data_IF_423475846555
#
_entry.id   IF_423475846555
#
_cell.length_a   1.000
_cell.length_b   1.000
_cell.length_c   1.000
_cell.angle_alpha   90.00
_cell.angle_beta   90.00
_cell.angle_gamma   90.00
#
_symmetry.space_group_name_H-M   'P 1'
#
loop_
_entity.id
_entity.type
_entity.pdbx_description
1 polymer ?
#
# COMPACT_ATOMS: atom_id res chain seq x y z
N UNK A 1 4.31 -25.82 -25.49
CA UNK A 1 4.08 -24.88 -24.10
C UNK A 1 5.14 -24.77 -23.20
N UNK A 2 5.66 -25.90 -22.55
CA UNK A 2 6.12 -25.98 -21.50
C UNK A 2 7.77 -25.03 -21.62
N UNK A 3 8.28 -25.63 -22.83
CA UNK A 3 9.67 -24.70 -22.57
C UNK A 3 9.37 -23.30 -22.92
N UNK A 4 7.87 -22.15 -23.59
CA UNK A 4 8.13 -20.82 -23.40
C UNK A 4 8.04 -20.87 -21.78
N UNK A 5 7.28 -21.25 -20.87
CA UNK A 5 7.34 -21.19 -18.99
C UNK A 5 8.38 -21.25 -18.72
N UNK A 6 9.43 -21.98 -18.93
CA UNK A 6 10.80 -22.43 -18.03
C UNK A 6 11.55 -21.23 -19.18
N UNK A 7 11.50 -21.20 -20.03
CA UNK A 7 11.99 -19.68 -20.51
C UNK A 7 11.97 -17.90 -19.69
N UNK A 8 10.09 -18.14 -19.59
CA UNK A 8 10.10 -17.29 -18.83
C UNK A 8 10.40 -17.01 -17.40
N UNK A 9 10.30 -18.33 -16.53
CA UNK A 9 10.82 -18.26 -15.28
C UNK A 9 12.01 -18.01 -15.28
N UNK A 10 12.75 -18.84 -16.24
CA UNK A 10 14.46 -18.26 -16.08
C UNK A 10 14.84 -16.61 -16.73
N UNK A 11 13.58 -15.69 -17.17
CA UNK A 11 14.12 -14.91 -17.00
C UNK A 11 13.88 -13.88 -16.08
N UNK A 12 13.06 -14.40 -15.83
CA UNK A 12 12.44 -13.77 -14.18
C UNK A 12 13.29 -13.92 -13.17
N UNK A 13 13.95 -15.13 -12.72
CA UNK A 13 14.64 -15.02 -11.51
C UNK A 13 16.11 -14.53 -12.45
N UNK A 14 16.66 -14.58 -13.56
CA UNK A 14 17.39 -13.33 -13.95
C UNK A 14 17.74 -11.76 -13.66
N UNK A 15 16.35 -11.33 -14.00
CA UNK A 15 15.71 -9.84 -14.07
C UNK A 15 16.04 -9.58 -12.06
N UNK A 16 15.29 -10.74 -11.19
CA UNK A 16 15.11 -10.47 -9.64
C UNK A 16 16.61 -10.21 -9.69
N UNK A 17 17.37 -11.54 -9.76
CA UNK A 17 19.16 -11.60 -9.60
C UNK A 17 19.76 -10.21 -9.69
N UNK A 18 19.36 -9.59 -10.84
CA UNK A 18 20.22 -8.60 -11.65
C UNK A 18 19.77 -7.07 -10.77
N UNK A 19 17.90 -7.00 -10.26
CA UNK A 19 17.69 -6.25 -9.44
C UNK A 19 18.55 -6.08 -8.07
N UNK A 20 18.44 -7.17 -7.50
CA UNK A 20 19.06 -7.08 -6.07
C UNK A 20 20.02 -6.77 -6.12
N UNK A 21 21.33 -7.59 -6.65
CA UNK A 21 22.34 -7.32 -7.12
C UNK A 21 23.11 -5.75 -7.32
N UNK A 22 22.19 -5.19 -8.44
CA UNK A 22 22.00 -3.74 -8.57
C UNK A 22 22.03 -2.97 -7.20
N UNK A 23 20.96 -3.39 -6.54
CA UNK A 23 20.10 -2.75 -5.29
C UNK A 23 21.43 -2.85 -3.87
N UNK A 24 22.01 -4.09 -4.05
CA UNK A 24 22.90 -4.48 -2.84
C UNK A 24 24.19 -3.70 -3.26
N UNK A 25 24.38 -2.81 -4.46
CA UNK A 25 25.55 -2.25 -4.24
C UNK A 25 25.83 -0.80 -4.19
N UNK A 26 24.23 -0.10 -4.35
CA UNK A 26 23.97 1.23 -3.92
C UNK A 26 23.26 1.62 -2.80
N UNK A 27 22.64 0.49 -2.16
CA UNK A 27 21.21 0.54 -1.18
C UNK A 27 22.01 -0.38 -0.24
N UNK A 28 21.79 -0.76 1.32
CA UNK A 28 21.50 -1.93 2.33
C UNK A 28 19.99 -2.19 2.50
N UNK A 29 19.40 -2.12 1.42
CA UNK A 29 17.70 -2.95 1.66
C UNK A 29 17.18 -2.87 0.27
N UNK A 30 15.78 -3.71 0.19
CA UNK A 30 15.21 -3.75 -1.04
C UNK A 30 13.42 -3.61 -0.53
N UNK A 31 12.68 -2.79 -1.42
CA UNK A 31 11.55 -2.44 -1.24
C UNK A 31 10.52 -3.34 -2.21
N UNK A 32 9.56 -4.23 -1.59
CA UNK A 32 8.82 -5.43 -2.70
C UNK A 32 7.98 -4.58 -3.47
N UNK A 33 7.19 -3.19 -3.71
CA UNK A 33 6.81 -2.37 -4.09
C UNK A 33 7.84 -1.79 -5.06
N UNK A 34 9.03 -1.43 -5.33
CA UNK A 34 9.85 -0.80 -5.89
C UNK A 34 10.53 -1.75 -6.88
N UNK A 35 10.62 -2.97 -6.23
CA UNK A 35 11.24 -4.39 -7.11
C UNK A 35 10.19 -4.76 -8.32
N UNK A 36 8.80 -5.03 -7.43
CA UNK A 36 7.88 -5.49 -8.70
C UNK A 36 7.55 -4.34 -9.59
N UNK A 37 7.63 -3.19 -9.08
CA UNK A 37 7.42 -1.80 -10.52
C UNK A 37 8.38 -2.01 -11.53
N UNK A 38 9.67 -2.55 -10.75
CA UNK A 38 10.69 -2.46 -12.34
C UNK A 38 11.03 -3.70 -12.50
N UNK A 39 10.80 -4.69 -11.95
CA UNK A 39 10.53 -6.29 -12.01
C UNK A 39 9.54 -6.37 -13.98
N UNK A 40 8.33 -5.61 -13.32
CA UNK A 40 7.22 -5.57 -14.23
C UNK A 40 7.14 -5.31 -15.14
N UNK A 41 7.93 -3.47 -15.13
CA UNK A 41 8.69 -2.92 -16.34
C UNK A 41 9.28 -3.32 -17.38
N UNK A 42 10.22 -4.09 -16.56
CA UNK A 42 11.62 -4.97 -17.66
C UNK A 42 10.93 -6.00 -18.52
N UNK A 43 10.13 -6.82 -17.51
CA UNK A 43 9.45 -8.32 -18.43
C UNK A 43 8.49 -7.94 -19.37
N UNK A 44 7.58 -6.88 -19.12
CA UNK A 44 6.52 -6.06 -20.04
C UNK A 44 5.73 -7.05 -19.91
N UNK A 45 5.18 -8.25 -18.82
CA UNK A 45 4.35 -9.10 -18.89
C UNK A 45 3.38 -9.07 -20.33
N UNK A 46 3.46 -10.27 -20.99
CA UNK A 46 2.33 -10.55 -22.21
C UNK A 46 1.32 -11.07 -22.06
N UNK A 47 0.22 -11.27 -22.54
CA UNK A 47 -0.75 -12.44 -21.76
C UNK A 47 -0.67 -13.90 -21.40
N UNK A 48 0.82 -14.36 -22.26
CA UNK A 48 1.43 -15.67 -22.60
C UNK A 48 2.24 -16.09 -21.20
N UNK A 49 2.59 -14.93 -20.67
CA UNK A 49 3.67 -15.12 -19.55
C UNK A 49 2.99 -15.89 -18.44
N UNK A 50 3.75 -16.45 -17.93
CA UNK A 50 3.22 -16.87 -16.31
C UNK A 50 2.86 -16.00 -15.60
N UNK A 51 1.70 -15.64 -15.46
CA UNK A 51 1.05 -14.66 -14.09
C UNK A 51 1.23 -15.49 -12.76
N UNK A 52 2.45 -14.77 -12.42
CA UNK A 52 2.74 -14.37 -10.80
C UNK A 52 1.93 -13.47 -10.37
N UNK A 53 1.58 -13.74 -9.41
CA UNK A 53 0.90 -13.65 -8.34
C UNK A 53 1.84 -12.22 -7.87
N UNK A 54 1.71 -11.05 -7.01
CA UNK A 54 2.05 -9.94 -6.47
C UNK A 54 3.23 -10.74 -5.17
N UNK A 55 2.58 -11.91 -4.70
CA UNK A 55 3.00 -12.10 -3.18
C UNK A 55 3.81 -13.21 -3.91
N UNK A 56 3.63 -14.18 -4.87
CA UNK A 56 5.41 -14.86 -5.03
C UNK A 56 6.32 -14.53 -5.66
N UNK A 57 6.12 -12.71 -6.29
CA UNK A 57 7.43 -12.06 -6.68
C UNK A 57 7.48 -10.91 -5.57
N UNK A 58 7.41 -10.95 -4.68
CA UNK A 58 7.63 -10.49 -3.16
C UNK A 58 8.38 -11.65 -2.79
N UNK A 59 7.59 -12.74 -2.35
CA UNK A 59 8.54 -13.87 -1.54
C UNK A 59 10.17 -14.52 -2.46
N UNK A 60 10.38 -14.30 -3.76
CA UNK A 60 11.32 -14.62 -4.68
C UNK A 60 12.58 -12.91 -4.61
N UNK A 61 11.77 -11.82 -4.51
CA UNK A 61 12.84 -11.02 -4.25
C UNK A 61 12.94 -11.05 -2.90
N UNK A 62 12.13 -11.61 -1.88
CA UNK A 62 12.48 -11.31 -0.47
C UNK A 62 13.72 -12.29 -0.20
N UNK A 63 13.41 -13.64 -0.80
CA UNK A 63 14.29 -14.91 -0.74
C UNK A 63 16.07 -14.50 -1.42
N UNK A 64 16.06 -14.01 -2.22
CA UNK A 64 17.23 -13.73 -2.88
C UNK A 64 17.90 -12.35 -2.27
N UNK A 65 17.22 -11.55 -1.30
CA UNK A 65 17.87 -10.45 -0.66
C UNK A 65 18.01 -10.59 0.45
N UNK A 66 17.55 -11.46 1.15
CA UNK A 66 18.20 -12.32 2.36
C UNK A 66 19.46 -13.32 2.30
N UNK A 67 19.08 -13.97 0.98
CA UNK A 67 20.27 -14.45 0.54
C UNK A 67 21.73 -13.55 0.43
N UNK A 68 21.24 -11.80 0.02
CA UNK A 68 22.55 -11.30 -0.11
C UNK A 68 22.84 -10.61 0.88
N UNK A 69 22.14 -10.54 1.96
CA UNK A 69 22.55 -10.11 3.19
C UNK A 69 22.40 -8.18 3.24
N UNK A 70 20.70 -8.57 2.52
CA UNK A 70 19.94 -7.01 2.14
C UNK A 70 19.02 -7.28 3.33
N UNK A 71 18.17 -6.21 3.70
CA UNK A 71 17.34 -5.74 4.45
C UNK A 71 16.11 -5.90 3.32
N UNK A 72 14.94 -6.54 4.11
CA UNK A 72 13.23 -6.42 3.23
C UNK A 72 12.66 -5.59 3.38
N UNK A 73 11.89 -4.69 2.93
CA UNK A 73 10.78 -3.96 3.29
C UNK A 73 9.59 -4.33 2.53
N UNK A 74 8.85 -5.23 2.90
CA UNK A 74 7.41 -5.10 2.37
C UNK A 74 6.21 -3.82 2.54
N UNK A 75 6.31 -3.17 1.68
CA UNK A 75 5.70 -1.75 1.44
C UNK A 75 4.60 -1.68 0.55
N UNK A 76 4.33 -2.80 -0.11
CA UNK A 76 2.94 -2.79 -1.10
C UNK A 76 2.07 -3.03 -0.43
N UNK A 77 1.29 -3.49 1.05
CA UNK A 77 0.21 -3.60 1.24
C UNK A 77 -0.02 -2.66 2.07
N UNK A 78 0.76 -1.61 2.12
CA UNK A 78 0.46 0.18 2.56
C UNK A 78 -0.47 1.02 2.01
N UNK A 79 -0.01 0.55 0.84
CA UNK A 79 -0.79 0.83 -0.33
C UNK A 79 -2.15 0.62 -1.09
N UNK A 80 -1.93 -0.90 -0.68
CA UNK A 80 -2.75 -1.63 -1.48
C UNK A 80 -3.98 -2.32 -1.09
N UNK A 81 -4.44 -1.90 0.44
CA UNK A 81 -5.60 -2.62 0.78
C UNK A 81 -6.80 -1.56 0.77
N UNK A 82 -7.46 -0.90 -0.29
CA UNK A 82 -8.39 -0.82 -0.15
C UNK A 82 -9.36 -1.36 -1.69
N UNK A 83 -9.54 -3.18 -1.24
CA UNK A 83 -9.72 -3.57 -1.80
C UNK A 83 -10.24 -5.08 -1.50
N UNK A 84 -11.43 -5.57 -0.69
CA UNK A 84 -11.46 -6.59 -0.10
C UNK A 84 -11.62 -7.73 -1.09
N UNK A 85 -10.89 -8.88 -0.33
CA UNK A 85 -11.25 -10.04 -0.58
C UNK A 85 -11.27 -10.40 1.02
N UNK A 86 -12.27 -10.51 1.96
CA UNK A 86 -12.43 -11.68 3.33
C UNK A 86 -12.18 -13.40 2.50
N UNK A 87 -11.34 -13.83 3.03
CA UNK A 87 -11.10 -14.99 2.73
C UNK A 87 -10.62 -15.42 4.22
N UNK A 88 -11.96 -15.49 5.50
CA UNK A 88 -11.97 -16.29 6.55
C UNK A 88 -11.08 -18.02 6.30
N UNK A 89 -10.32 -17.23 7.28
CA UNK A 89 -9.45 -18.33 8.36
C UNK A 89 -10.09 -18.57 9.48
N UNK A 90 -11.12 -19.10 9.82
CA UNK A 90 -11.88 -19.46 10.91
C UNK A 90 -10.90 -20.47 11.72
N UNK A 91 -10.30 -20.56 12.57
CA UNK A 91 -9.45 -20.93 13.72
C UNK A 91 -9.23 -20.62 14.82
N UNK A 92 -10.35 -20.37 15.72
CA UNK A 92 -10.05 -21.22 16.96
C UNK A 92 -9.23 -19.76 18.42
N UNK A 93 -10.07 -18.81 18.31
CA UNK A 93 -9.96 -18.06 20.05
C UNK A 93 -10.01 -18.70 21.17
N UNK A 94 -9.16 -19.06 22.33
CA UNK A 94 -8.87 -17.36 22.97
C UNK A 94 -7.47 -17.07 23.42
N UNK A 95 -6.95 -15.65 23.49
CA UNK A 95 -6.83 -14.78 24.86
C UNK A 95 -5.41 -13.79 24.76
N UNK A 96 -6.05 -12.30 25.35
CA UNK A 96 -5.06 -11.56 24.53
C UNK A 96 -5.24 -10.76 23.34
N UNK A 97 -6.32 -9.85 23.30
CA UNK A 97 -6.16 -9.08 22.38
C UNK A 97 -6.80 -7.64 22.63
N UNK A 98 -6.06 -6.43 22.77
CA UNK A 98 -6.35 -5.33 23.82
C UNK A 98 -7.51 -4.43 23.34
N UNK A 99 -8.20 -3.85 23.62
CA UNK A 99 -9.58 -3.24 23.69
C UNK A 99 -9.03 -2.09 21.78
N UNK A 100 -10.06 -2.46 21.14
CA UNK A 100 -9.89 -2.25 20.12
C UNK A 100 -10.09 -0.85 19.77
N UNK A 101 -8.82 -0.53 18.82
CA UNK A 101 -8.38 1.32 18.69
C UNK A 101 -10.12 1.45 17.54
N UNK A 102 -10.35 2.48 18.39
CA UNK A 102 -11.57 3.63 17.57
C UNK A 102 -11.54 3.99 15.77
N UNK A 103 -12.61 4.31 15.15
CA UNK A 103 -12.44 4.17 14.33
C UNK A 103 -11.05 5.45 13.64
N UNK A 104 -10.15 5.46 13.03
CA UNK A 104 -9.14 5.85 12.01
C UNK A 104 -10.16 7.42 11.46
N UNK A 105 -10.23 8.33 12.32
CA UNK A 105 -10.68 9.98 11.94
C UNK A 105 -9.42 10.26 11.20
N UNK A 106 -8.40 9.92 11.39
CA UNK A 106 -7.15 10.86 11.03
C UNK A 106 -6.74 10.45 9.43
N UNK A 107 -6.96 8.86 9.11
CA UNK A 107 -6.76 8.32 8.03
C UNK A 107 -7.64 8.72 7.03
N UNK A 108 -8.92 8.27 7.54
CA UNK A 108 -10.38 9.16 6.81
C UNK A 108 -9.99 10.54 6.25
N UNK A 109 -9.44 11.21 7.09
CA UNK A 109 -9.46 12.93 6.80
C UNK A 109 -8.18 12.83 5.45
N UNK A 110 -7.08 12.05 5.73
CA UNK A 110 -6.12 12.09 4.47
C UNK A 110 -6.86 11.39 3.25
N UNK A 111 -7.50 10.31 3.42
CA UNK A 111 -8.15 9.97 2.39
C UNK A 111 -9.40 10.61 1.64
N UNK A 112 -10.00 11.85 1.76
CA UNK A 112 -11.10 12.60 1.33
C UNK A 112 -9.60 13.81 1.10
N UNK A 113 -9.49 14.19 1.37
CA UNK A 113 -8.70 15.37 1.34
C UNK A 113 -7.52 14.67 -0.11
N UNK A 114 -7.08 13.56 -0.30
CA UNK A 114 -6.51 12.58 -1.53
C UNK A 114 -7.61 13.22 -2.95
N UNK A 115 -8.63 11.88 -2.48
CA UNK A 115 -9.72 12.12 -3.19
C UNK A 115 -10.52 13.54 -3.73
N UNK A 116 -10.04 14.31 -3.25
CA UNK A 116 -11.11 15.29 -3.38
C UNK A 116 -9.70 16.68 -3.79
N UNK A 117 -8.97 16.70 -4.10
CA UNK A 117 -7.75 17.87 -4.83
C UNK A 117 -8.05 18.48 -5.61
N UNK A 118 -9.58 18.23 -6.72
CA UNK A 118 -9.72 18.54 -8.16
C UNK A 118 -11.28 19.70 -7.32
N UNK A 119 -12.09 19.58 -6.54
CA UNK A 119 -13.21 19.97 -5.93
C UNK A 119 -13.30 20.95 -4.77
N UNK A 120 -13.66 21.87 -4.92
CA UNK A 120 -13.57 22.93 -3.53
C UNK A 120 -14.64 22.23 -2.39
N UNK A 121 -14.49 21.85 -1.85
CA UNK A 121 -15.02 21.45 -0.52
C UNK A 121 -14.84 22.37 0.80
N UNK A 122 -16.15 23.03 1.24
CA UNK A 122 -16.67 23.84 2.61
C UNK A 122 -16.07 22.23 3.72
N UNK A 123 -15.98 23.11 4.69
CA UNK A 123 -15.26 22.93 6.36
C UNK A 123 -16.51 21.86 6.63
N UNK A 124 -17.79 22.11 6.42
CA UNK A 124 -19.48 21.70 6.50
C UNK A 124 -19.22 20.40 5.79
N UNK A 125 -19.26 20.44 4.78
CA UNK A 125 -19.30 19.36 4.15
C UNK A 125 -18.46 18.16 4.26
N UNK A 126 -17.01 18.73 4.76
CA UNK A 126 -15.63 17.50 4.98
C UNK A 126 -16.20 16.82 6.49
N UNK A 127 -16.61 17.43 7.42
CA UNK A 127 -16.86 17.19 9.01
C UNK A 127 -18.14 15.70 8.78
N UNK A 128 -19.18 16.67 8.08
CA UNK A 128 -20.08 15.34 7.43
C UNK A 128 -19.75 14.44 7.28
N UNK A 129 -18.67 14.42 6.21
CA UNK A 129 -18.03 13.43 5.08
C UNK A 129 -17.84 12.40 6.23
N UNK A 130 -16.61 12.87 7.14
CA UNK A 130 -16.00 12.14 7.97
C UNK A 130 -17.04 11.38 9.28
N UNK A 131 -18.30 11.67 9.39
CA UNK A 131 -19.02 11.51 10.24
C UNK A 131 -19.61 10.23 9.95
N UNK A 132 -20.00 10.47 8.50
CA UNK A 132 -20.53 8.94 7.65
C UNK A 132 -19.39 8.12 7.47
N UNK A 133 -18.28 8.42 7.20
CA UNK A 133 -17.14 7.22 7.13
C UNK A 133 -16.18 6.87 8.42
N UNK A 134 -16.38 7.17 9.57
CA UNK A 134 -16.07 6.89 10.80
C UNK A 134 -16.68 6.86 11.71
N UNK A 135 -18.45 7.20 11.93
CA UNK A 135 -18.88 7.01 13.08
C UNK A 135 -18.70 7.97 14.07
N UNK A 136 -17.65 8.77 13.43
CA UNK A 136 -17.07 9.74 15.05
C UNK A 136 -18.15 10.53 15.95
N UNK A 137 -17.81 10.57 17.10
CA UNK A 137 -18.61 11.07 18.04
C UNK A 137 -17.68 12.56 18.91
N UNK A 138 -16.63 12.68 17.83
CA UNK A 138 -15.65 13.92 18.15
C UNK A 138 -16.49 15.04 18.21
N UNK A 139 -16.27 16.14 18.76
CA UNK A 139 -16.72 17.96 18.38
C UNK A 139 -16.10 17.72 17.50
N UNK A 140 -17.08 18.74 16.52
CA UNK A 140 -16.85 19.41 15.40
C UNK A 140 -15.72 20.47 15.59
N UNK A 141 -15.21 21.40 16.71
CA UNK A 141 -13.98 21.78 17.09
C UNK A 141 -12.75 21.08 16.44
N UNK A 142 -12.90 20.03 17.19
CA UNK A 142 -11.52 18.75 17.36
C UNK A 142 -11.43 18.31 15.70
N UNK A 143 -12.64 18.00 14.99
CA UNK A 143 -12.10 17.73 13.68
C UNK A 143 -11.77 18.72 12.51
N UNK A 144 -12.57 20.39 13.14
CA UNK A 144 -11.92 21.17 12.35
C UNK A 144 -10.09 21.34 12.31
N UNK A 145 -10.06 21.16 13.50
CA UNK A 145 -8.21 21.62 13.65
C UNK A 145 -7.59 20.26 13.28
N UNK A 146 -8.16 19.11 13.17
CA UNK A 146 -7.66 18.03 12.53
C UNK A 146 -7.88 18.41 10.67
N UNK A 147 -8.38 18.63 10.91
CA UNK A 147 -8.94 18.43 9.27
C UNK A 147 -7.91 20.13 8.31
N UNK A 148 -8.04 21.06 8.75
CA UNK A 148 -7.27 22.51 8.87
C UNK A 148 -5.86 22.10 9.14
N UNK A 149 -4.99 21.21 10.19
CA UNK A 149 -3.82 20.80 9.89
C UNK A 149 -3.66 19.55 8.68
N UNK A 150 -4.22 18.99 8.60
CA UNK A 150 -3.80 17.84 7.41
C UNK A 150 -4.20 18.80 5.98
N UNK A 151 -4.88 19.63 5.66
CA UNK A 151 -4.70 19.98 4.59
C UNK A 151 -3.91 21.16 4.38
N UNK A 152 -3.41 22.00 5.56
CA UNK A 152 -2.19 22.66 5.55
C UNK A 152 -1.17 21.98 4.79
N UNK A 153 -0.42 20.83 5.07
CA UNK A 153 0.48 19.71 4.92
C UNK A 153 0.27 19.66 3.45
N UNK A 154 -0.87 19.48 3.20
CA UNK A 154 -1.11 18.73 1.46
C UNK A 154 -1.46 20.25 0.63
N UNK A 155 -1.56 21.32 1.12
CA UNK A 155 -1.58 22.84 0.40
C UNK A 155 -3.18 22.98 -0.19
N UNK A 156 -3.95 22.16 0.53
CA UNK A 156 -5.48 21.76 -0.24
C UNK A 156 -5.82 24.04 0.27
N UNK A 157 -6.51 24.10 -0.43
CA UNK A 157 -7.49 25.32 0.19
C UNK A 157 -8.92 24.59 0.63
N UNK A 158 -9.56 25.04 1.82
CA UNK A 158 -11.00 24.86 2.59
C UNK A 158 -11.61 25.82 2.50
N UNK A 159 -12.90 26.02 1.93
CA UNK A 159 -13.57 27.08 2.44
C UNK A 159 -14.24 26.93 3.79
N UNK A 160 -13.82 28.13 4.46
CA UNK A 160 -14.70 28.58 5.36
C UNK A 160 -16.61 28.68 5.44
N UNK A 161 -17.18 28.05 5.34
CA UNK A 161 -18.34 28.49 5.68
C UNK A 161 -19.05 29.28 6.65
#
# INVERSE_FOLDING_TARGET
MQQSKDIAARRLDMIIEQYVEARKQRFGYVSTDQAARVIHRILKPTPSDPSFSDHELDDMVAALAVKNGLAVVFDRGIRGSVGGTEAELDRKDPTMRAPAEGPDVAGAVDAILIQQKTAPLSMSAMISLLRQRTGTTRSDADLEGLIAKKAAVLNVHLSRD
#
